data_IF_064651903265
#
_entry.id   IF_064651903265
#
_cell.length_a   1.000
_cell.length_b   1.000
_cell.length_c   1.000
_cell.angle_alpha   90.00
_cell.angle_beta   90.00
_cell.angle_gamma   90.00
#
_symmetry.space_group_name_H-M   'P 1'
#
loop_
_entity.id
_entity.type
_entity.pdbx_description
1 polymer ?
#
# COMPACT_ATOMS: atom_id res chain seq x y z
N UNK A 1 -16.68 16.83 -32.50
CA UNK A 1 -17.11 16.27 -30.97
C UNK A 1 -16.15 15.62 -29.95
N UNK A 2 -15.25 14.01 -30.65
CA UNK A 2 -14.35 13.95 -29.44
C UNK A 2 -13.15 14.43 -29.58
N UNK A 3 -12.65 15.25 -29.98
CA UNK A 3 -11.20 16.05 -29.76
C UNK A 3 -11.82 17.06 -28.49
N UNK A 4 -12.84 17.53 -28.94
CA UNK A 4 -13.06 18.59 -27.93
C UNK A 4 -13.41 17.87 -25.84
N UNK A 5 -13.87 16.73 -26.11
CA UNK A 5 -13.87 15.96 -24.94
C UNK A 5 -12.28 15.63 -24.42
N UNK A 6 -11.19 14.64 -25.35
CA UNK A 6 -10.24 14.84 -25.07
C UNK A 6 -9.72 16.26 -24.73
N UNK A 7 -9.47 16.74 -25.29
CA UNK A 7 -8.95 18.43 -24.99
C UNK A 7 -9.62 18.61 -22.99
N UNK A 8 -10.78 18.41 -23.03
CA UNK A 8 -11.30 18.82 -21.58
C UNK A 8 -10.67 17.46 -20.92
N UNK A 9 -10.76 16.01 -21.06
CA UNK A 9 -10.08 15.44 -20.13
C UNK A 9 -8.18 15.68 -19.77
N UNK A 10 -7.46 15.83 -20.80
CA UNK A 10 -6.45 16.10 -20.62
C UNK A 10 -6.30 17.82 -19.79
N UNK A 11 -7.03 18.83 -19.83
CA UNK A 11 -7.03 20.00 -18.86
C UNK A 11 -7.13 19.32 -17.26
N UNK A 12 -8.08 18.70 -17.24
CA UNK A 12 -8.16 17.87 -16.19
C UNK A 12 -7.21 17.02 -15.05
N UNK A 13 -6.82 16.38 -16.23
CA UNK A 13 -5.51 15.77 -16.03
C UNK A 13 -4.55 16.71 -15.64
N UNK A 14 -3.88 17.79 -16.39
CA UNK A 14 -3.05 18.69 -16.16
C UNK A 14 -3.02 19.66 -14.86
N UNK A 15 -4.40 19.70 -14.71
CA UNK A 15 -4.61 20.55 -13.35
C UNK A 15 -4.76 19.93 -12.18
N UNK A 16 -5.15 18.79 -12.18
CA UNK A 16 -5.68 18.16 -10.69
C UNK A 16 -3.89 17.83 -10.64
N UNK A 17 -2.48 17.31 -11.38
CA UNK A 17 -1.43 17.13 -11.26
C UNK A 17 -0.46 18.86 -10.70
N UNK A 18 -0.97 19.56 -11.61
CA UNK A 18 -0.34 20.99 -10.86
C UNK A 18 -0.96 21.61 -9.98
N UNK A 19 -2.25 21.18 -9.38
CA UNK A 19 -2.63 21.25 -7.91
C UNK A 19 -2.03 20.59 -6.96
N UNK A 20 -2.02 19.29 -7.18
CA UNK A 20 -0.98 18.77 -6.34
C UNK A 20 0.19 19.29 -6.07
N UNK A 21 1.38 19.31 -7.05
CA UNK A 21 2.54 19.38 -7.28
C UNK A 21 2.72 20.98 -5.92
N UNK A 22 1.44 21.91 -6.85
CA UNK A 22 1.90 23.19 -6.26
C UNK A 22 0.78 23.49 -4.78
N UNK A 23 0.42 22.47 -4.52
CA UNK A 23 -0.23 22.53 -2.96
C UNK A 23 0.85 23.50 -1.74
N UNK A 24 0.33 23.89 -1.04
CA UNK A 24 1.07 24.59 -0.21
C UNK A 24 2.12 23.72 0.60
N UNK A 25 3.02 23.98 0.89
CA UNK A 25 4.11 22.96 1.96
C UNK A 25 4.37 21.84 1.10
N UNK A 26 4.37 21.31 0.21
CA UNK A 26 4.57 20.07 -0.75
C UNK A 26 6.13 19.69 -0.69
N UNK A 27 6.90 21.03 -0.60
CA UNK A 27 8.48 20.94 -0.13
C UNK A 27 9.10 20.32 1.22
N UNK A 28 8.25 21.16 1.85
CA UNK A 28 8.57 20.88 3.51
C UNK A 28 8.18 19.74 3.92
N UNK A 29 6.75 19.14 3.46
CA UNK A 29 5.92 17.88 3.93
C UNK A 29 6.83 16.25 3.28
N UNK A 30 7.49 17.07 1.68
CA UNK A 30 8.33 15.67 1.28
C UNK A 30 9.17 15.54 1.62
N UNK A 31 10.46 16.84 2.74
CA UNK A 31 11.23 16.76 3.21
C UNK A 31 10.80 15.84 4.33
N UNK A 32 10.09 16.20 4.84
CA UNK A 32 9.87 15.80 6.27
C UNK A 32 9.47 14.38 6.58
N UNK A 33 8.71 13.46 6.07
CA UNK A 33 8.33 12.24 5.32
C UNK A 33 9.43 11.68 4.78
N UNK A 34 10.87 11.92 3.54
CA UNK A 34 12.12 11.71 3.67
C UNK A 34 12.64 11.12 4.72
N UNK A 35 12.28 12.57 5.72
CA UNK A 35 13.36 12.04 7.23
C UNK A 35 13.18 11.50 8.23
N UNK A 36 11.74 11.41 8.14
CA UNK A 36 10.94 10.13 8.94
C UNK A 36 11.58 8.90 8.70
N UNK A 37 11.34 8.33 7.09
CA UNK A 37 11.68 7.58 6.80
C UNK A 37 13.33 7.15 6.96
N UNK A 38 14.37 7.52 6.98
CA UNK A 38 15.27 8.03 6.95
C UNK A 38 16.07 7.49 8.20
N UNK A 39 15.08 8.52 9.24
CA UNK A 39 15.41 8.04 10.71
C UNK A 39 15.18 6.43 11.00
N UNK A 40 13.78 5.97 10.71
CA UNK A 40 13.16 4.80 10.71
C UNK A 40 14.19 3.75 10.12
N UNK A 41 15.00 4.05 8.99
CA UNK A 41 15.72 3.35 8.12
C UNK A 41 17.04 3.32 8.14
N UNK A 42 17.57 3.73 9.26
CA UNK A 42 18.96 3.92 9.04
C UNK A 42 19.65 3.17 10.14
N UNK A 43 19.22 2.21 10.83
CA UNK A 43 20.18 1.10 10.99
C UNK A 43 19.89 -0.19 9.78
N UNK A 44 19.13 -0.02 9.25
CA UNK A 44 19.05 -0.62 7.56
C UNK A 44 20.05 -0.72 6.83
N UNK A 45 20.06 0.56 6.30
CA UNK A 45 21.18 1.66 5.71
C UNK A 45 22.41 1.59 6.05
N UNK A 46 22.52 1.40 7.29
CA UNK A 46 23.90 1.14 7.73
C UNK A 46 24.41 -0.24 7.75
N UNK A 47 23.60 -1.06 7.78
CA UNK A 47 23.49 -2.39 7.79
C UNK A 47 24.51 -3.19 6.82
N UNK A 48 24.29 -3.10 5.62
CA UNK A 48 25.40 -3.56 4.73
C UNK A 48 24.79 -5.39 4.46
N UNK A 49 23.81 -5.67 4.70
CA UNK A 49 23.31 -6.87 4.50
C UNK A 49 22.54 -7.00 3.04
N UNK A 50 22.97 -8.52 2.68
CA UNK A 50 22.03 -9.10 1.58
C UNK A 50 21.12 -10.01 1.70
N UNK A 51 19.42 -9.94 1.21
CA UNK A 51 18.75 -10.69 1.22
C UNK A 51 18.95 -11.84 0.02
N UNK A 52 18.75 -13.02 0.18
CA UNK A 52 19.01 -14.03 -0.60
C UNK A 52 18.90 -13.22 -2.53
N UNK A 53 18.18 -12.94 -2.62
CA UNK A 53 17.85 -12.73 -3.77
C UNK A 53 19.48 -11.09 -4.13
N UNK A 54 19.60 -10.38 -3.41
CA UNK A 54 20.53 -9.51 -3.29
C UNK A 54 21.83 -9.97 -3.85
N UNK A 55 21.99 -11.27 -2.93
CA UNK A 55 23.32 -12.40 -3.15
C UNK A 55 23.62 -12.53 -4.82
N UNK A 56 22.27 -13.42 -5.46
CA UNK A 56 22.26 -13.76 -6.52
C UNK A 56 22.44 -12.90 -7.81
N UNK A 57 21.52 -11.33 -7.12
CA UNK A 57 21.63 -10.16 -8.17
C UNK A 57 23.04 -9.69 -7.96
N UNK A 58 24.06 -9.57 -7.02
CA UNK A 58 25.19 -8.62 -7.08
C UNK A 58 26.59 -9.89 -7.61
N UNK A 59 26.18 -10.45 -7.81
CA UNK A 59 27.17 -11.56 -8.59
C UNK A 59 26.89 -11.57 -10.00
N UNK A 60 25.55 -12.36 -10.37
CA UNK A 60 25.00 -12.37 -11.80
C UNK A 60 24.60 -10.87 -12.44
N UNK A 61 24.53 -9.49 -11.81
CA UNK A 61 23.81 -8.21 -12.27
C UNK A 61 22.50 -9.11 -13.10
N UNK A 62 21.72 -9.54 -12.72
CA UNK A 62 20.90 -10.54 -13.51
C UNK A 62 19.12 -9.37 -12.98
N UNK A 63 18.98 -8.77 -14.31
CA UNK A 63 17.22 -8.10 -14.38
C UNK A 63 16.28 -8.83 -14.07
N UNK A 64 14.97 -8.15 -13.77
CA UNK A 64 13.71 -8.60 -13.17
C UNK A 64 13.33 -8.98 -14.84
N UNK A 65 13.19 -8.58 -15.92
CA UNK A 65 12.79 -9.08 -17.00
C UNK A 65 11.92 -10.19 -16.55
N UNK A 66 13.06 -11.80 -16.41
CA UNK A 66 12.44 -12.95 -16.35
C UNK A 66 11.51 -12.79 -15.00
N UNK A 67 10.99 -12.12 -14.62
CA UNK A 67 9.59 -12.15 -13.91
C UNK A 67 8.73 -11.27 -14.34
N UNK A 68 8.32 -11.13 -15.31
CA UNK A 68 7.65 -10.19 -16.28
C UNK A 68 7.93 -8.49 -15.64
N UNK A 69 8.73 -8.17 -14.98
CA UNK A 69 8.74 -6.84 -14.35
C UNK A 69 10.17 -5.98 -15.33
N UNK A 70 8.95 -5.70 -16.32
CA UNK A 70 9.93 -4.76 -17.22
C UNK A 70 10.07 -3.34 -16.85
N UNK A 71 9.29 -2.82 -15.85
CA UNK A 71 9.43 -1.16 -15.70
C UNK A 71 10.67 -1.60 -14.34
N UNK A 72 10.49 -2.28 -13.49
CA UNK A 72 11.73 -2.58 -12.53
C UNK A 72 12.89 -2.35 -13.17
N UNK A 73 13.07 -3.27 -14.60
CA UNK A 73 14.34 -3.34 -15.05
C UNK A 73 14.63 -2.01 -15.86
N UNK A 74 13.51 -1.12 -16.33
CA UNK A 74 13.84 0.09 -17.03
C UNK A 74 14.56 1.05 -15.92
N UNK A 75 13.75 0.99 -14.90
CA UNK A 75 14.27 1.50 -13.79
C UNK A 75 15.58 1.93 -13.19
N UNK A 76 15.85 0.35 -13.00
CA UNK A 76 17.37 0.34 -12.70
C UNK A 76 18.34 0.86 -13.32
N UNK A 77 18.17 0.02 -15.01
CA UNK A 77 19.19 0.85 -15.81
C UNK A 77 19.03 2.15 -15.88
N UNK A 78 18.54 3.05 -15.78
CA UNK A 78 18.12 4.53 -16.10
C UNK A 78 18.90 5.10 -15.02
N UNK A 79 18.70 4.60 -13.87
CA UNK A 79 19.88 4.67 -12.57
C UNK A 79 20.92 4.10 -12.58
N UNK A 80 21.55 3.61 -12.96
CA UNK A 80 22.83 2.90 -13.43
C UNK A 80 23.56 3.23 -14.56
N UNK A 81 22.68 3.94 -15.65
CA UNK A 81 23.01 4.63 -16.93
C UNK A 81 24.40 3.40 -17.77
N UNK A 82 23.40 2.25 -17.23
CA UNK A 82 24.32 1.10 -18.54
C UNK A 82 23.01 0.16 -18.54
N UNK A 83 23.05 -0.92 -18.93
CA UNK A 83 22.40 -2.24 -19.32
C UNK A 83 23.19 -3.38 -18.21
N UNK A 84 22.25 -3.45 -17.21
CA UNK A 84 22.75 -4.30 -16.06
C UNK A 84 22.33 -4.11 -14.98
N UNK A 85 22.36 -4.55 -13.68
CA UNK A 85 22.05 -4.34 -12.08
C UNK A 85 23.11 -4.13 -11.92
N UNK A 86 24.06 -2.62 -10.93
CA UNK A 86 24.69 -2.58 -9.90
C UNK A 86 24.12 -2.85 -8.41
N UNK A 87 25.02 -2.94 -7.47
CA UNK A 87 25.01 -2.59 -6.24
C UNK A 87 25.41 -1.19 -5.85
N UNK A 88 24.27 -0.18 -6.12
CA UNK A 88 24.78 1.02 -5.63
C UNK A 88 23.98 1.70 -4.64
N UNK A 89 23.87 0.78 -3.71
CA UNK A 89 23.38 1.11 -2.19
C UNK A 89 24.01 1.74 -1.33
N UNK A 90 23.14 2.97 -0.56
CA UNK A 90 22.23 3.07 -0.05
C UNK A 90 20.86 4.06 -1.22
N UNK A 91 21.85 3.93 -2.99
CA UNK A 91 20.77 4.76 -3.76
C UNK A 91 19.57 4.65 -3.78
N UNK A 92 18.90 2.81 -4.17
CA UNK A 92 18.28 2.15 -4.32
C UNK A 92 17.70 2.29 -3.44
N UNK A 93 17.59 2.37 -2.29
CA UNK A 93 17.10 2.50 -0.75
C UNK A 93 16.27 3.99 -1.04
N UNK A 94 17.50 4.99 -0.81
CA UNK A 94 16.91 6.37 -0.96
C UNK A 94 15.80 6.69 -1.71
N UNK A 95 15.86 6.22 -3.16
CA UNK A 95 15.14 6.27 -4.22
C UNK A 95 13.84 5.75 -3.66
N UNK A 96 13.72 4.60 -2.83
CA UNK A 96 12.61 3.76 -2.50
C UNK A 96 11.64 4.70 -1.53
N UNK A 97 12.42 5.42 -0.43
CA UNK A 97 11.73 6.30 0.33
C UNK A 97 11.21 7.98 0.03
N UNK A 98 12.12 8.10 -1.50
CA UNK A 98 11.17 9.24 -2.26
C UNK A 98 9.72 8.93 -2.31
N UNK A 99 10.08 7.64 -3.16
CA UNK A 99 8.48 7.01 -3.72
C UNK A 99 7.50 6.83 -2.79
N UNK A 100 7.85 6.16 -1.86
CA UNK A 100 7.00 6.29 -0.66
C UNK A 100 6.39 7.28 -0.02
N UNK A 101 6.92 8.24 -0.33
CA UNK A 101 6.87 9.63 0.51
C UNK A 101 6.07 10.47 -0.41
N UNK A 102 5.89 10.05 -1.79
CA UNK A 102 5.18 10.44 -2.78
C UNK A 102 4.00 10.01 -2.61
N UNK A 103 4.03 8.29 -1.80
CA UNK A 103 2.93 7.77 -2.29
C UNK A 103 2.02 7.97 -1.21
N UNK A 104 2.34 8.11 0.07
CA UNK A 104 1.70 8.87 1.15
C UNK A 104 0.99 10.30 1.13
N UNK A 105 1.80 11.32 0.46
CA UNK A 105 1.53 12.51 -0.38
C UNK A 105 0.43 12.63 -0.98
N UNK A 106 0.14 11.29 -2.01
CA UNK A 106 -1.06 11.32 -3.25
C UNK A 106 -2.33 10.37 -2.49
N UNK A 107 -2.00 9.85 -1.15
CA UNK A 107 -3.30 9.39 -0.27
C UNK A 107 -3.81 10.72 0.38
N UNK A 108 -3.00 11.61 1.21
CA UNK A 108 -3.12 12.82 1.70
C UNK A 108 -3.90 13.96 0.99
N UNK A 109 -3.49 14.46 -0.04
CA UNK A 109 -4.08 14.76 -1.13
C UNK A 109 -5.41 14.72 -1.66
N UNK A 110 -5.40 13.23 -1.96
CA UNK A 110 -6.93 12.60 -2.18
C UNK A 110 -8.13 12.44 -1.39
N UNK A 111 -7.22 12.83 0.02
CA UNK A 111 -8.36 12.82 0.99
C UNK A 111 -8.68 14.55 1.45
N UNK A 112 -7.94 14.90 1.25
CA UNK A 112 -8.00 16.90 2.20
C UNK A 112 -7.71 17.67 0.97
N UNK A 113 -7.01 17.19 0.09
CA UNK A 113 -6.89 18.05 -1.12
C UNK A 113 -5.55 19.34 -0.81
N UNK A 114 -5.03 18.59 0.41
CA UNK A 114 -3.91 19.14 1.20
C UNK A 114 -3.07 18.58 1.56
N UNK A 115 -1.85 19.01 2.34
CA UNK A 115 -0.51 17.87 3.52
C UNK A 115 -0.99 18.81 4.50
N UNK A 116 -0.38 17.67 5.17
CA UNK A 116 -0.28 17.83 7.25
C UNK A 116 1.00 16.95 7.76
N UNK A 117 2.00 17.41 8.11
CA UNK A 117 2.60 16.85 9.10
C UNK A 117 2.22 15.47 9.87
N UNK A 118 1.09 15.67 10.51
CA UNK A 118 0.08 14.37 10.94
C UNK A 118 -0.38 13.58 10.01
N UNK A 119 -0.75 13.43 9.11
CA UNK A 119 -1.20 12.75 8.01
C UNK A 119 0.11 11.90 7.53
N UNK A 120 1.19 12.80 7.52
CA UNK A 120 2.73 11.95 7.26
C UNK A 120 3.30 11.06 8.23
N UNK A 121 2.63 11.40 9.39
CA UNK A 121 2.83 10.30 10.78
C UNK A 121 2.04 9.37 10.24
N UNK A 122 0.66 9.44 10.52
CA UNK A 122 -0.25 8.69 10.39
C UNK A 122 -0.13 7.57 9.07
N UNK A 123 0.36 8.16 7.90
CA UNK A 123 1.14 7.32 7.12
C UNK A 123 1.46 6.45 7.16
N UNK A 124 2.74 6.89 7.92
CA UNK A 124 4.56 5.75 8.29
C UNK A 124 3.90 4.39 8.04
N UNK A 125 3.02 3.42 8.43
CA UNK A 125 2.75 2.41 8.28
C UNK A 125 2.41 1.87 6.51
N UNK A 126 2.18 2.88 5.93
CA UNK A 126 2.30 2.23 4.34
C UNK A 126 4.25 1.84 3.68
N UNK A 127 4.61 2.17 4.51
CA UNK A 127 6.10 1.81 4.11
C UNK A 127 7.19 1.48 5.37
N UNK A 128 6.59 1.30 6.27
CA UNK A 128 7.67 0.88 7.64
C UNK A 128 6.58 -0.11 8.53
N UNK A 129 5.59 -0.75 7.99
CA UNK A 129 4.72 -1.90 8.38
C UNK A 129 5.89 -2.72 8.24
N UNK A 130 5.52 -4.04 9.09
CA UNK A 130 6.29 -5.21 9.62
C UNK A 130 6.67 -5.80 7.99
N UNK A 131 5.58 -5.77 7.00
CA UNK A 131 5.54 -6.64 5.98
C UNK A 131 6.01 -5.74 4.77
N UNK A 132 6.52 -4.68 4.92
CA UNK A 132 6.75 -3.86 3.87
C UNK A 132 8.03 -3.33 4.11
N UNK A 133 8.49 -3.55 5.41
CA UNK A 133 9.48 -3.66 5.84
C UNK A 133 10.94 -4.58 4.96
N UNK A 134 10.05 -5.54 4.91
CA UNK A 134 10.82 -6.83 3.73
C UNK A 134 11.52 -6.25 2.71
N UNK A 135 10.45 -5.65 2.14
CA UNK A 135 10.46 -4.69 0.51
C UNK A 135 10.92 -3.72 0.34
N UNK A 136 11.49 -2.95 1.72
CA UNK A 136 12.92 -1.45 1.59
C UNK A 136 14.16 -2.35 2.30
N UNK A 137 14.03 -3.31 2.52
CA UNK A 137 14.80 -4.22 3.00
C UNK A 137 16.65 -4.46 1.85
N UNK A 138 15.34 -5.38 1.00
CA UNK A 138 16.31 -5.55 -0.69
C UNK A 138 16.77 -4.49 -1.02
N UNK A 139 18.37 -4.89 -1.34
CA UNK A 139 19.33 -3.41 -1.90
C UNK A 139 19.01 -3.23 -3.39
N UNK A 140 18.53 -4.21 -3.96
CA UNK A 140 18.22 -3.73 -5.95
C UNK A 140 16.61 -4.03 -6.07
N UNK A 141 16.07 -4.56 -4.86
CA UNK A 141 14.30 -4.25 -5.25
C UNK A 141 13.86 -3.18 -4.73
N UNK A 142 14.13 -2.17 -3.61
CA UNK A 142 13.28 -1.85 -3.00
C UNK A 142 12.86 -0.39 -3.99
N UNK A 143 13.58 0.40 -4.30
CA UNK A 143 13.04 1.09 -5.77
C UNK A 143 11.96 0.94 -6.36
N UNK A 144 12.16 -0.34 -7.06
CA UNK A 144 11.04 -0.61 -7.79
C UNK A 144 9.88 -1.13 -7.19
N UNK A 145 9.46 -1.83 -6.15
CA UNK A 145 8.74 -2.25 -5.05
C UNK A 145 8.20 -1.32 -4.42
N UNK A 146 8.52 0.25 -4.17
CA UNK A 146 8.15 1.25 -3.67
C UNK A 146 7.37 2.30 -4.92
N UNK A 147 8.18 2.35 -5.72
CA UNK A 147 7.85 2.64 -7.50
C UNK A 147 6.15 2.02 -7.34
N UNK A 148 6.16 0.83 -7.30
CA UNK A 148 4.75 0.02 -7.46
C UNK A 148 3.74 0.15 -6.58
N UNK A 149 3.65 0.90 -5.39
CA UNK A 149 3.05 0.98 -4.15
C UNK A 149 2.73 3.01 -4.76
N UNK A 150 3.79 3.67 -5.47
CA UNK A 150 3.24 5.13 -5.84
C UNK A 150 2.18 5.07 -6.65
N UNK A 151 2.37 4.04 -7.91
CA UNK A 151 1.72 3.82 -8.74
C UNK A 151 0.46 3.15 -8.42
N UNK A 152 0.17 2.38 -7.34
CA UNK A 152 -1.01 2.03 -7.01
C UNK A 152 -1.55 3.03 -6.53
N UNK A 153 -1.11 4.42 -5.23
CA UNK A 153 -1.74 5.19 -5.03
C UNK A 153 -2.16 6.76 -5.77
N UNK A 154 -1.23 7.07 -6.75
CA UNK A 154 -1.47 8.33 -7.60
C UNK A 154 -2.55 8.77 -8.30
N UNK A 155 -3.68 7.54 -9.16
CA UNK A 155 -4.62 7.51 -9.83
C UNK A 155 -5.97 8.33 -8.59
N UNK A 156 -5.57 8.13 -7.12
CA UNK A 156 -7.07 8.10 -6.19
C UNK A 156 -7.14 9.79 -6.36
N UNK A 157 -5.80 10.81 -7.00
CA UNK A 157 -5.75 12.31 -6.82
C UNK A 157 -7.04 12.67 -7.70
N UNK A 158 -7.16 12.07 -8.52
CA UNK A 158 -7.86 12.16 -10.16
C UNK A 158 -9.42 11.42 -9.70
N UNK A 159 -9.71 11.20 -8.62
CA UNK A 159 -11.18 10.27 -8.07
C UNK A 159 -12.34 10.90 -8.46
N UNK A 160 -12.05 12.59 -8.56
CA UNK A 160 -13.35 13.40 -8.64
C UNK A 160 -13.77 13.37 -10.58
N UNK A 161 -12.83 13.01 -11.17
CA UNK A 161 -13.13 12.94 -12.38
C UNK A 161 -13.34 11.28 -13.03
N UNK A 162 -14.27 10.73 -13.21
CA UNK A 162 -14.11 9.08 -12.91
C UNK A 162 -13.14 8.70 -14.59
N UNK A 163 -13.64 9.52 -15.81
CA UNK A 163 -13.14 9.08 -16.76
C UNK A 163 -11.43 9.19 -17.08
N UNK A 164 -10.89 10.49 -16.10
CA UNK A 164 -9.21 10.64 -15.98
C UNK A 164 -9.35 9.67 -14.84
N UNK A 165 -9.69 9.61 -13.69
CA UNK A 165 -9.52 8.39 -12.60
C UNK A 165 -8.94 6.71 -13.90
N UNK A 166 -9.92 6.72 -14.29
CA UNK A 166 -9.89 5.54 -14.97
C UNK A 166 -8.56 5.12 -15.86
N UNK A 167 -8.29 6.08 -16.93
CA UNK A 167 -7.53 5.72 -17.39
C UNK A 167 -6.07 6.24 -16.61
N UNK A 168 -5.67 7.16 -15.60
CA UNK A 168 -4.65 6.71 -15.02
C UNK A 168 -4.83 5.72 -14.10
N UNK A 169 -5.53 5.28 -13.24
CA UNK A 169 -5.74 3.70 -13.05
C UNK A 169 -5.28 2.87 -13.59
N UNK A 170 -5.25 2.71 -14.75
CA UNK A 170 -5.34 1.71 -16.01
C UNK A 170 -3.77 1.63 -16.07
N UNK A 171 -2.98 3.23 -16.71
CA UNK A 171 -1.66 3.12 -16.98
C UNK A 171 -1.10 2.87 -15.75
N UNK A 172 -1.17 3.22 -14.23
CA UNK A 172 -0.37 3.36 -13.57
C UNK A 172 -0.34 2.10 -12.39
N UNK A 173 -1.78 0.73 -12.67
CA UNK A 173 -1.94 -0.03 -12.60
C UNK A 173 -0.73 -1.37 -13.52
N UNK A 174 -0.61 -1.11 -14.43
CA UNK A 174 0.17 -1.36 -15.63
C UNK A 174 1.88 -1.62 -15.44
N UNK A 175 2.03 -0.08 -15.17
CA UNK A 175 3.53 0.23 -14.26
C UNK A 175 3.99 -0.66 -13.34
N UNK A 176 2.50 -0.17 -12.22
CA UNK A 176 2.66 -1.54 -10.94
C UNK A 176 3.16 -2.62 -11.36
N UNK A 177 2.21 -3.46 -12.13
CA UNK A 177 2.33 -4.74 -12.66
C UNK A 177 3.78 -4.77 -12.97
N UNK A 178 4.42 -4.15 -13.83
CA UNK A 178 5.37 -4.43 -14.80
C UNK A 178 6.77 -3.78 -13.42
N UNK A 179 6.56 -3.32 -12.63
CA UNK A 179 7.56 -2.90 -10.76
C UNK A 179 7.42 -4.19 -10.55
N UNK A 180 6.14 -4.13 -9.47
CA UNK A 180 6.11 -5.34 -8.44
C UNK A 180 4.58 -5.82 -8.14
N UNK A 181 4.12 -6.73 -8.64
CA UNK A 181 2.89 -6.94 -8.90
C UNK A 181 1.85 -7.58 -7.71
N UNK A 182 2.56 -7.75 -6.47
CA UNK A 182 1.79 -7.47 -4.71
C UNK A 182 1.45 -6.06 -4.39
N UNK A 183 1.70 -4.71 -5.41
CA UNK A 183 1.37 -3.73 -4.99
C UNK A 183 -0.13 -3.61 -5.31
N UNK A 184 -0.79 -4.30 -6.05
CA UNK A 184 -2.05 -4.37 -6.24
C UNK A 184 -3.12 -4.32 -5.33
N UNK A 185 -2.80 -4.82 -3.50
CA UNK A 185 -3.67 -5.21 -2.72
C UNK A 185 -3.71 -3.81 -2.24
N UNK A 186 -2.73 -2.47 -2.31
CA UNK A 186 -2.78 -1.37 -2.45
C UNK A 186 -4.03 -0.45 -3.13
N UNK A 187 -3.98 -0.45 -4.14
CA UNK A 187 -5.20 -0.14 -5.33
C UNK A 187 -6.36 -0.25 -4.45
N UNK A 188 -6.66 -2.00 -4.16
CA UNK A 188 -7.85 -2.37 -3.71
C UNK A 188 -8.12 -2.24 -2.27
N UNK A 189 -7.56 -1.72 -1.42
CA UNK A 189 -7.43 -1.31 0.04
C UNK A 189 -8.08 -0.05 -0.63
N UNK A 190 -7.10 1.19 -1.09
CA UNK A 190 -7.82 2.50 -1.40
C UNK A 190 -9.17 2.80 -2.09
N UNK A 191 -9.24 1.66 -2.70
CA UNK A 191 -10.51 1.36 -3.41
C UNK A 191 -11.19 1.49 -2.19
N UNK A 192 -11.61 0.22 -1.34
CA UNK A 192 -12.42 0.23 -0.41
C UNK A 192 -12.72 1.76 0.41
N UNK A 193 -11.28 2.20 0.78
CA UNK A 193 -11.15 3.04 1.74
C UNK A 193 -11.98 4.93 0.88
N UNK A 194 -11.84 4.86 -0.15
CA UNK A 194 -12.23 5.97 -0.95
C UNK A 194 -13.77 5.86 -0.97
N UNK A 195 -14.05 4.33 -1.26
CA UNK A 195 -15.58 4.29 -1.45
C UNK A 195 -16.62 4.34 0.36
N UNK A 196 -15.74 4.08 1.39
CA UNK A 196 -15.83 4.51 2.62
C UNK A 196 -16.16 5.66 2.66
N UNK A 197 -15.31 6.76 2.40
CA UNK A 197 -14.69 8.28 2.93
C UNK A 197 -16.14 8.47 2.34
N UNK A 198 -16.74 7.93 1.02
CA UNK A 198 -18.04 9.13 0.51
C UNK A 198 -18.71 8.04 0.80
N UNK A 199 -19.42 7.03 1.22
CA UNK A 199 -20.59 6.82 2.42
C UNK A 199 -20.32 7.88 3.13
N UNK A 200 -19.38 8.00 4.16
CA UNK A 200 -19.55 9.06 5.15
C UNK A 200 -19.96 10.02 4.90
N UNK A 201 -19.45 10.81 3.83
CA UNK A 201 -19.02 12.50 3.87
C UNK A 201 -20.65 12.49 2.63
N UNK A 202 -21.19 11.39 2.31
CA UNK A 202 -22.31 11.84 1.07
C UNK A 202 -23.63 10.89 1.57
N UNK A 203 -23.85 10.65 2.85
CA UNK A 203 -24.39 9.06 3.42
C UNK A 203 -26.18 9.64 2.79
N UNK A 204 -26.28 10.60 2.62
CA UNK A 204 -27.58 11.05 1.61
C UNK A 204 -27.74 11.29 0.54
N UNK A 205 -26.97 11.64 -0.11
CA UNK A 205 -26.94 12.53 -1.44
C UNK A 205 -26.54 11.87 -2.42
N UNK A 206 -26.01 10.73 -2.93
CA UNK A 206 -25.59 9.90 -4.06
C UNK A 206 -25.11 8.68 -3.96
N UNK A 207 -25.62 7.88 -3.71
CA UNK A 207 -25.79 6.28 -4.06
C UNK A 207 -24.65 6.18 -5.10
N UNK A 208 -25.04 6.41 -6.32
CA UNK A 208 -25.03 6.17 -7.62
C UNK A 208 -23.22 6.87 -7.70
N UNK A 209 -23.03 7.94 -7.11
CA UNK A 209 -21.98 7.88 -7.98
C UNK A 209 -20.75 7.29 -7.21
N UNK A 210 -21.19 6.80 -5.96
CA UNK A 210 -20.01 5.74 -4.91
C UNK A 210 -20.35 4.20 -5.85
N UNK A 211 -21.20 3.91 -6.20
CA UNK A 211 -21.56 2.66 -7.59
C UNK A 211 -20.39 2.76 -8.52
N UNK A 212 -21.05 3.94 -8.79
CA UNK A 212 -19.71 4.23 -10.26
C UNK A 212 -18.52 4.08 -9.79
N UNK A 213 -18.13 4.89 -8.81
CA UNK A 213 -16.76 5.06 -8.58
C UNK A 213 -15.96 3.45 -8.11
N UNK A 214 -16.62 2.78 -7.19
CA UNK A 214 -16.42 1.36 -7.51
C UNK A 214 -15.85 0.91 -8.68
N UNK A 215 -16.85 0.89 -9.49
CA UNK A 215 -17.49 0.06 -10.58
C UNK A 215 -16.36 0.27 -11.49
N UNK A 216 -15.88 1.82 -11.40
CA UNK A 216 -14.66 2.71 -12.27
C UNK A 216 -13.57 1.75 -11.48
N UNK A 217 -12.88 1.64 -10.35
CA UNK A 217 -12.28 1.06 -9.57
C UNK A 217 -11.95 -0.65 -10.19
N UNK A 218 -12.42 -1.25 -9.76
CA UNK A 218 -12.40 -2.87 -10.77
C UNK A 218 -12.69 -2.99 -12.13
N UNK A 219 -13.26 -2.03 -13.30
CA UNK A 219 -13.02 -2.49 -14.30
C UNK A 219 -11.80 -1.77 -14.68
N UNK A 220 -11.22 -0.88 -14.16
CA UNK A 220 -9.64 -0.32 -14.42
C UNK A 220 -8.83 -1.91 -13.77
N UNK A 221 -9.28 -2.02 -12.92
CA UNK A 221 -8.20 -3.43 -11.81
C UNK A 221 -8.20 -4.52 -13.14
N UNK A 222 -8.93 -5.44 -13.38
CA UNK A 222 -9.63 -6.25 -14.59
C UNK A 222 -8.81 -5.33 -16.02
N UNK A 223 -9.59 -4.70 -16.26
CA UNK A 223 -8.53 -3.99 -17.65
C UNK A 223 -6.94 -4.48 -17.22
N UNK A 224 -6.18 -3.53 -16.64
CA UNK A 224 -5.11 -3.25 -15.70
C UNK A 224 -4.57 -5.00 -15.95
N UNK A 225 -5.22 -5.68 -15.31
CA UNK A 225 -4.81 -6.86 -15.02
C UNK A 225 -4.58 -8.17 -16.52
N UNK A 226 -5.94 -7.42 -17.37
CA UNK A 226 -5.70 -8.29 -18.56
C UNK A 226 -4.84 -7.95 -19.62
N UNK A 227 -4.71 -6.56 -19.49
CA UNK A 227 -3.33 -5.72 -20.38
C UNK A 227 -1.79 -6.50 -19.85
N UNK A 228 -1.67 -7.14 -18.60
CA UNK A 228 -0.39 -7.28 -17.67
C UNK A 228 -0.85 -8.66 -18.14
N UNK A 229 -1.85 -9.17 -18.41
CA UNK A 229 -1.23 -10.88 -18.43
C UNK A 229 -1.23 -11.39 -19.71
N UNK A 230 -1.80 -10.47 -20.53
CA UNK A 230 -2.35 -10.76 -22.17
C UNK A 230 -0.67 -10.26 -22.85
N UNK A 231 -0.21 -9.20 -23.10
CA UNK A 231 0.67 -8.95 -23.25
C UNK A 231 2.15 -9.03 -22.84
N UNK A 232 2.45 -8.92 -21.29
CA UNK A 232 3.98 -8.73 -20.51
C UNK A 232 4.15 -10.23 -20.28
N UNK A 233 3.26 -10.53 -19.59
CA UNK A 233 3.50 -12.55 -18.35
C UNK A 233 4.29 -12.91 -19.67
N UNK A 234 5.55 -13.36 -19.68
CA UNK A 234 5.98 -14.50 -20.64
C UNK A 234 5.87 -16.36 -20.09
N UNK A 235 5.46 -16.75 -20.28
CA UNK A 235 5.38 -18.57 -20.32
C UNK A 235 6.32 -18.45 -20.27
N UNK A 236 7.37 -18.71 -19.11
CA UNK A 236 8.73 -18.93 -18.58
C UNK A 236 8.31 -20.63 -17.99
N UNK A 237 9.45 -21.09 -18.05
CA UNK A 237 9.18 -22.96 -16.96
C UNK A 237 9.49 -22.46 -15.70
N UNK A 238 9.30 -21.26 -15.01
CA UNK A 238 9.88 -20.67 -13.77
C UNK A 238 8.64 -21.16 -12.92
N UNK A 239 7.71 -22.51 -13.24
CA UNK A 239 6.62 -22.76 -12.25
C UNK A 239 6.72 -23.14 -11.16
N UNK A 240 8.72 -23.19 -10.91
CA UNK A 240 8.74 -23.75 -9.34
C UNK A 240 8.54 -22.92 -7.90
N UNK A 241 8.32 -21.42 -8.48
CA UNK A 241 8.67 -20.52 -7.38
C UNK A 241 6.95 -19.98 -7.06
N UNK A 242 6.24 -19.48 -7.91
CA UNK A 242 4.49 -19.31 -7.68
C UNK A 242 4.06 -19.68 -9.19
N UNK A 243 3.02 -20.39 -9.14
CA UNK A 243 1.69 -20.29 -10.27
C UNK A 243 1.20 -18.66 -10.52
N UNK A 244 1.57 -18.52 -11.81
CA UNK A 244 0.50 -17.24 -12.47
C UNK A 244 -0.76 -18.04 -12.66
N UNK A 245 -0.98 -19.30 -12.62
CA UNK A 245 -2.80 -19.95 -12.93
C UNK A 245 -3.16 -19.14 -11.65
N UNK A 246 -4.64 -19.28 -11.91
CA UNK A 246 -5.78 -18.72 -11.13
C UNK A 246 -6.77 -20.20 -10.83
N UNK A 247 -6.61 -19.82 -9.70
CA UNK A 247 -7.98 -21.00 -9.15
C UNK A 247 -9.02 -20.70 -10.35
N UNK A 248 -9.45 -21.76 -10.73
CA UNK A 248 -11.03 -22.28 -11.98
C UNK A 248 -11.91 -21.80 -10.36
N UNK A 249 -13.14 -21.42 -11.74
CA UNK A 249 -13.82 -20.72 -10.76
C UNK A 249 -14.80 -22.08 -9.73
N UNK A 250 -14.59 -23.14 -10.01
CA UNK A 250 -15.11 -24.28 -9.22
C UNK A 250 -14.26 -24.86 -8.08
N UNK A 251 -12.65 -24.45 -8.34
CA UNK A 251 -11.57 -24.18 -6.77
C UNK A 251 -12.29 -22.99 -5.83
N UNK A 252 -12.66 -21.80 -6.90
CA UNK A 252 -12.08 -20.91 -6.06
C UNK A 252 -13.40 -21.16 -4.56
N UNK A 253 -14.70 -21.77 -5.31
CA UNK A 253 -15.91 -21.81 -4.44
C UNK A 253 -16.31 -22.85 -4.25
N UNK A 254 -15.77 -23.84 -4.57
CA UNK A 254 -16.47 -25.55 -4.63
C UNK A 254 -16.10 -26.30 -3.29
N UNK A 255 -15.44 -27.65 -3.02
CA UNK A 255 -15.60 -28.53 -1.77
C UNK A 255 -14.18 -28.20 -1.41
N UNK A 256 -13.37 -27.16 -1.62
CA UNK A 256 -12.51 -26.70 -1.14
C UNK A 256 -11.96 -25.14 -0.43
N UNK A 257 -13.28 -24.91 -1.11
CA UNK A 257 -12.63 -23.08 -0.94
C UNK A 257 -11.62 -22.61 -0.89
N UNK A 258 -10.64 -22.48 -1.98
CA UNK A 258 -9.62 -22.28 -2.09
C UNK A 258 -9.53 -21.25 -1.63
N UNK A 259 -10.24 -19.84 -2.01
CA UNK A 259 -10.17 -18.50 -1.90
C UNK A 259 -10.17 -18.27 -0.19
N UNK A 260 -10.78 -19.18 0.09
CA UNK A 260 -11.10 -19.64 2.11
C UNK A 260 -9.63 -20.20 2.35
N UNK A 261 -9.31 -20.72 1.79
CA UNK A 261 -8.47 -21.39 2.15
C UNK A 261 -6.50 -20.76 2.21
N UNK A 262 -6.91 -19.47 1.01
CA UNK A 262 -5.97 -18.97 0.88
C UNK A 262 -6.06 -17.37 2.47
N UNK A 263 -7.20 -17.23 2.13
CA UNK A 263 -7.30 -15.96 3.46
C UNK A 263 -7.03 -16.27 4.86
N UNK A 264 -7.16 -18.09 5.16
CA UNK A 264 -7.15 -18.46 6.10
C UNK A 264 -5.22 -18.80 6.53
N UNK A 265 -4.73 -19.37 5.70
CA UNK A 265 -3.34 -19.18 5.40
C UNK A 265 -2.82 -17.76 5.53
N UNK A 266 -3.39 -16.54 5.22
CA UNK A 266 -3.12 -15.46 4.54
C UNK A 266 -2.99 -14.67 6.33
N UNK A 267 -4.16 -15.19 7.15
CA UNK A 267 -4.58 -14.49 8.57
C UNK A 267 -3.73 -15.73 9.48
N UNK A 268 -3.06 -16.61 8.96
CA UNK A 268 -2.42 -17.39 9.67
C UNK A 268 -1.13 -16.67 10.17
N UNK A 269 -0.62 -16.21 8.82
CA UNK A 269 1.08 -15.85 9.00
C UNK A 269 1.12 -14.51 9.07
N UNK A 270 -0.20 -13.69 9.24
CA UNK A 270 -0.55 -12.06 9.70
C UNK A 270 -0.37 -11.97 10.86
N UNK A 271 -1.51 -12.56 11.70
CA UNK A 271 -1.31 -13.08 13.04
C UNK A 271 -0.35 -13.29 13.87
N UNK A 272 0.31 -14.49 13.48
CA UNK A 272 1.65 -14.74 13.57
C UNK A 272 2.69 -13.99 13.74
N UNK A 273 2.86 -13.45 12.46
CA UNK A 273 3.95 -12.06 12.58
C UNK A 273 3.74 -10.96 13.19
N UNK A 274 2.72 -10.69 13.34
CA UNK A 274 2.19 -9.78 14.63
C UNK A 274 2.05 -10.07 16.07
N UNK A 275 2.06 -11.22 16.33
CA UNK A 275 1.71 -11.97 17.83
C UNK A 275 3.23 -11.45 18.86
N UNK A 276 4.29 -11.27 17.76
CA UNK A 276 5.76 -11.13 18.92
C UNK A 276 5.88 -9.55 18.74
N UNK A 277 4.56 -9.03 18.88
CA UNK A 277 4.80 -7.29 18.45
C UNK A 277 4.06 -6.90 19.15
N UNK A 278 3.92 -5.71 20.30
CA UNK A 278 2.77 -4.80 20.50
C UNK A 278 1.86 -4.16 19.81
N UNK A 279 2.39 -4.45 18.41
CA UNK A 279 1.57 -3.93 17.14
C UNK A 279 0.20 -4.31 17.04
N UNK A 280 0.27 -5.69 17.19
CA UNK A 280 -1.72 -6.48 17.65
C UNK A 280 -1.91 -5.55 18.65
N UNK A 281 -1.89 -5.27 19.31
CA UNK A 281 -2.62 -4.66 20.20
C UNK A 281 -3.43 -3.20 20.08
N UNK A 282 -2.41 -2.28 19.24
CA UNK A 282 -2.58 -1.19 18.78
C UNK A 282 -3.00 -1.51 17.44
N UNK A 283 -3.09 -2.22 16.64
CA UNK A 283 -3.82 -2.82 15.76
C UNK A 283 -5.41 -2.61 16.25
N UNK A 284 -5.61 -3.64 17.11
CA UNK A 284 -7.01 -3.58 17.58
C UNK A 284 -7.60 -2.87 18.33
N UNK A 285 -6.97 -1.93 18.71
CA UNK A 285 -7.10 -0.88 19.42
C UNK A 285 -7.57 0.73 18.76
N UNK A 286 -6.55 0.43 17.72
CA UNK A 286 -6.69 1.30 16.40
C UNK A 286 -8.00 1.01 15.62
N UNK A 287 -8.59 -0.43 15.25
CA UNK A 287 -10.02 -0.54 14.65
C UNK A 287 -10.74 -0.13 15.46
N UNK A 288 -10.56 -0.45 16.55
CA UNK A 288 -11.72 -0.09 18.04
C UNK A 288 -12.19 1.66 18.21
N UNK A 289 -11.01 2.24 17.48
CA UNK A 289 -11.05 3.61 17.93
C UNK A 289 -11.61 4.36 16.51
N UNK A 290 -11.26 3.52 15.40
CA UNK A 290 -11.99 4.03 13.72
C UNK A 290 -13.19 3.70 14.22
N UNK A 291 -14.05 2.50 15.13
CA UNK A 291 -15.52 2.61 15.35
C UNK A 291 -16.03 3.48 15.81
N UNK A 292 -15.16 3.69 16.81
CA UNK A 292 -15.76 4.71 17.57
C UNK A 292 -16.02 6.25 17.20
N UNK A 293 -15.08 6.67 16.47
CA UNK A 293 -14.62 8.03 15.44
C UNK A 293 -15.59 7.66 14.90
N UNK A 294 -16.08 6.63 14.16
CA UNK A 294 -17.28 6.49 13.14
C UNK A 294 -18.59 6.47 13.67
N UNK A 295 -18.89 6.49 14.98
CA UNK A 295 -19.90 6.92 15.42
C UNK A 295 -20.13 8.15 16.42
N UNK A 296 -19.36 9.21 17.00
CA UNK A 296 -19.12 10.03 17.76
C UNK A 296 -18.26 11.23 16.88
N UNK A 297 -17.33 10.95 16.01
CA UNK A 297 -16.48 12.23 15.35
C UNK A 297 -17.06 12.96 14.84
N UNK A 298 -16.33 14.30 14.35
CA UNK A 298 -16.62 15.03 13.10
C UNK A 298 -17.84 15.19 12.28
N UNK A 299 -17.82 14.13 11.38
CA UNK A 299 -18.70 14.09 10.50
C UNK A 299 -20.38 13.74 11.26
N UNK A 300 -19.98 12.78 12.55
CA UNK A 300 -21.32 12.21 13.37
C UNK A 300 -22.33 13.31 13.73
N UNK A 301 -21.75 14.05 13.64
CA UNK A 301 -22.22 15.98 14.65
C UNK A 301 -22.92 16.35 13.55
N UNK A 302 -22.86 16.67 12.11
CA UNK A 302 -24.04 17.86 11.13
C UNK A 302 -25.26 17.01 10.50
N UNK A 303 -25.38 15.90 11.55
CA UNK A 303 -27.11 15.52 11.51
C UNK A 303 -27.92 16.13 12.37
N UNK A 304 -28.07 17.47 12.41
CA UNK A 304 -29.31 18.01 12.97
C UNK A 304 -30.67 17.36 12.94
N UNK A 305 -31.28 16.22 12.71
CA UNK A 305 -32.44 15.32 12.67
C UNK A 305 -32.42 14.44 13.58
N UNK A 306 -32.84 14.03 14.53
CA UNK A 306 -32.86 12.79 15.59
C UNK A 306 -32.91 11.36 15.43
N UNK A 307 -34.11 11.20 14.60
CA UNK A 307 -34.29 10.13 14.12
C UNK A 307 -33.87 9.49 13.32
N UNK A 308 -33.69 10.66 12.11
CA UNK A 308 -32.87 9.68 11.14
C UNK A 308 -31.04 10.17 11.45
N UNK A 309 -31.13 10.89 12.50
CA UNK A 309 -29.47 10.14 12.77
C UNK A 309 -29.55 9.25 13.49
N UNK A 310 -30.05 8.25 14.45
CA UNK A 310 -29.81 7.25 14.56
C UNK A 310 -29.96 6.51 13.36
N UNK A 311 -30.56 5.72 12.53
CA UNK A 311 -30.72 5.01 11.59
C UNK A 311 -29.10 5.76 10.65
N UNK A 312 -29.07 6.67 10.22
CA UNK A 312 -27.18 7.44 9.71
C UNK A 312 -26.50 6.75 10.56
N UNK A 313 -26.54 6.57 11.67
CA UNK A 313 -25.43 5.95 12.43
C UNK A 313 -25.15 5.00 12.18
N UNK A 314 -26.19 4.00 12.74
CA UNK A 314 -26.45 2.57 12.57
C UNK A 314 -25.98 2.05 11.07
N UNK A 315 -26.02 2.68 10.43
CA UNK A 315 -26.16 2.44 8.75
C UNK A 315 -24.50 2.59 8.81
N UNK A 316 -24.00 3.57 9.51
CA UNK A 316 -22.36 4.12 9.13
C UNK A 316 -21.76 2.60 10.19
N UNK A 317 -21.94 2.76 11.09
CA UNK A 317 -21.44 1.96 11.89
C UNK A 317 -21.40 0.73 11.08
N UNK A 318 -22.31 -0.30 10.36
CA UNK A 318 -22.24 -0.95 9.85
C UNK A 318 -21.54 -1.14 8.66
N UNK A 319 -21.73 -0.42 8.12
CA UNK A 319 -20.56 0.02 7.19
C UNK A 319 -18.93 0.04 7.37
N UNK A 320 -18.56 0.73 8.79
CA UNK A 320 -17.33 0.71 8.80
C UNK A 320 -16.75 -0.74 9.55
N UNK A 321 -17.75 -1.53 10.37
CA UNK A 321 -17.47 -3.01 10.30
C UNK A 321 -17.49 -3.71 8.83
N UNK A 322 -17.97 -3.32 7.95
CA UNK A 322 -18.15 -3.99 6.57
C UNK A 322 -16.35 -3.77 6.21
N UNK A 323 -16.28 -2.54 6.19
CA UNK A 323 -15.14 -1.92 5.60
C UNK A 323 -13.86 -2.90 6.50
N UNK A 324 -13.93 -2.68 7.93
CA UNK A 324 -12.86 -3.46 8.29
C UNK A 324 -12.82 -5.11 7.89
N UNK A 325 -13.76 -5.62 7.68
CA UNK A 325 -13.68 -7.35 7.35
C UNK A 325 -13.19 -7.15 6.03
N UNK A 326 -13.92 -6.76 5.29
CA UNK A 326 -13.57 -6.48 3.90
C UNK A 326 -12.34 -6.23 3.21
N UNK A 327 -11.98 -4.83 3.92
CA UNK A 327 -10.46 -4.59 3.73
C UNK A 327 -9.30 -5.27 4.44
N UNK A 328 -9.83 -5.48 5.26
CA UNK A 328 -8.78 -6.82 5.91
C UNK A 328 -9.04 -8.12 5.10
N UNK A 329 -9.57 -8.67 4.83
CA UNK A 329 -9.84 -9.64 3.97
C UNK A 329 -9.36 -9.91 2.71
N UNK A 330 -9.71 -8.52 1.53
CA UNK A 330 -9.24 -8.59 0.66
C UNK A 330 -7.27 -7.34 0.58
N UNK A 331 -7.14 -7.27 1.64
CA UNK A 331 -5.59 -6.88 1.80
C UNK A 331 -4.67 -7.74 1.08
N UNK A 332 -4.77 -9.08 0.94
CA UNK A 332 -3.88 -9.84 0.10
C UNK A 332 -3.86 -9.82 -1.26
N UNK A 333 -4.62 -9.54 -1.83
CA UNK A 333 -5.06 -8.49 -3.01
C UNK A 333 -5.33 -9.61 -3.82
N UNK A 334 -5.31 -9.50 -5.40
CA UNK A 334 -4.99 -10.82 -6.17
C UNK A 334 -4.56 -12.57 -5.83
N UNK A 335 -3.25 -12.26 -5.06
CA UNK A 335 -3.05 -13.54 -4.25
C UNK A 335 -4.36 -14.39 -4.11
N UNK A 336 -5.05 -13.92 -3.37
CA UNK A 336 -6.65 -14.50 -3.10
C UNK A 336 -6.96 -15.84 -3.73
N UNK A 337 -6.58 -15.07 -5.26
CA UNK A 337 -7.38 -15.61 -6.51
C UNK A 337 -6.00 -16.95 -7.19
N UNK A 338 -4.85 -16.97 -6.61
CA UNK A 338 -3.98 -17.73 -7.20
C UNK A 338 -4.25 -19.39 -6.86
N UNK A 339 -3.33 -19.87 -7.37
CA UNK A 339 -3.81 -21.69 -6.93
C UNK A 339 -2.25 -22.10 -6.26
N UNK A 340 -1.23 -21.22 -6.54
CA UNK A 340 -0.05 -20.99 -5.28
C UNK A 340 0.68 -20.07 -5.09
N UNK A 341 -0.33 -19.29 -4.32
CA UNK A 341 0.20 -17.98 -3.89
C UNK A 341 1.21 -18.17 -2.68
N UNK A 342 2.29 -17.05 -3.12
CA UNK A 342 3.52 -16.74 -2.18
C UNK A 342 2.43 -15.89 -1.13
N UNK A 343 3.04 -17.03 0.30
CA UNK A 343 2.93 -16.70 1.63
C UNK A 343 4.33 -15.79 2.58
N UNK A 344 4.25 -14.53 1.92
CA UNK A 344 5.83 -14.09 2.78
C UNK A 344 5.25 -12.49 2.95
N UNK A 345 6.02 -11.58 4.09
CA UNK A 345 5.79 -10.37 4.40
C UNK A 345 5.82 -9.41 3.13
N UNK A 346 6.82 -9.51 2.11
CA UNK A 346 6.95 -9.04 1.41
C UNK A 346 5.97 -9.07 0.30
N UNK A 347 4.73 -9.58 0.07
CA UNK A 347 3.76 -9.33 -0.38
C UNK A 347 2.24 -8.87 -0.33
N UNK A 348 2.27 -8.87 1.30
CA UNK A 348 1.15 -8.07 1.92
C UNK A 348 1.25 -6.83 2.13
N UNK A 349 1.72 -6.33 1.34
CA UNK A 349 1.29 -4.93 1.15
C UNK A 349 0.32 -4.13 1.58
N UNK A 350 -1.03 -4.65 1.43
CA UNK A 350 -2.13 -4.29 1.40
C UNK A 350 -2.58 -3.50 3.20
N UNK A 351 -1.94 -4.38 3.53
CA UNK A 351 -2.12 -4.64 5.22
C UNK A 351 -1.41 -3.28 6.14
N UNK A 352 -0.31 -2.95 5.24
CA UNK A 352 0.58 -1.32 5.79
C UNK A 352 -0.72 -0.53 5.36
N UNK A 353 -1.23 -0.69 4.34
CA UNK A 353 -1.99 0.26 3.26
C UNK A 353 -2.99 0.71 4.38
N UNK A 354 -3.86 -0.28 4.59
CA UNK A 354 -5.04 -0.54 5.22
C UNK A 354 -5.15 0.16 6.87
N UNK A 355 -3.53 -0.48 7.64
CA UNK A 355 -3.62 0.30 8.74
C UNK A 355 -3.05 1.87 8.55
N UNK A 356 -2.62 2.24 7.82
CA UNK A 356 -1.87 3.37 7.31
C UNK A 356 -3.28 4.15 7.25
N UNK A 357 -4.32 4.06 6.63
CA UNK A 357 -6.06 4.90 5.93
C UNK A 357 -6.74 4.58 6.99
N UNK A 358 -6.69 3.67 7.99
CA UNK A 358 -7.49 3.74 9.46
C UNK A 358 -6.62 4.80 10.44
N UNK A 359 -5.79 4.98 10.57
CA UNK A 359 -4.93 5.78 11.17
C UNK A 359 -5.37 7.04 10.52
N UNK A 360 -4.83 7.68 9.28
CA UNK A 360 -5.49 9.06 9.06
C UNK A 360 -6.50 9.48 9.04
N UNK A 361 -7.38 8.32 8.58
CA UNK A 361 -9.04 8.45 9.09
C UNK A 361 -9.47 9.24 10.51
N UNK A 362 -8.74 8.44 11.16
CA UNK A 362 -9.30 8.79 12.92
C UNK A 362 -8.16 10.20 13.20
N UNK A 363 -7.17 10.36 12.65
CA UNK A 363 -6.77 12.07 12.49
C UNK A 363 -7.62 13.13 12.01
N UNK A 364 -8.65 12.58 10.63
CA UNK A 364 -8.96 13.50 10.29
C UNK A 364 -9.95 13.66 10.55
N UNK A 365 -11.04 12.92 11.38
CA UNK A 365 -12.25 13.19 12.13
C UNK A 365 -12.57 13.58 13.52
N UNK A 366 -11.11 13.36 13.52
CA UNK A 366 -11.40 13.27 15.20
C UNK A 366 -10.27 14.41 15.98
N UNK A 367 -11.08 15.56 14.96
CA UNK A 367 -10.60 17.07 15.65
C UNK A 367 -11.55 18.09 16.20
N UNK A 368 -12.93 17.55 16.50
CA UNK A 368 -14.12 17.58 17.89
C UNK A 368 -13.41 17.24 18.72
N UNK A 369 -13.31 18.14 19.87
CA UNK A 369 -13.23 17.36 21.53
C UNK A 369 -11.67 17.55 21.89
N UNK A 370 -11.36 18.12 22.68
CA UNK A 370 -10.12 17.62 23.10
C UNK A 370 -9.64 16.54 23.20
N UNK A 371 -10.05 15.83 23.72
CA UNK A 371 -9.80 13.94 23.93
C UNK A 371 -9.47 13.38 22.84
N UNK A 372 -10.67 13.72 21.62
CA UNK A 372 -10.45 13.02 20.51
C UNK A 372 -9.54 13.31 19.51
N UNK A 373 -9.02 14.37 19.51
CA UNK A 373 -7.78 15.13 18.67
C UNK A 373 -6.91 14.67 19.41
N UNK A 374 -6.36 14.42 20.72
CA UNK A 374 -5.60 13.83 21.30
C UNK A 374 -5.15 12.54 21.02
N UNK A 375 -6.14 11.90 21.27
CA UNK A 375 -6.15 10.45 21.03
C UNK A 375 -5.65 10.05 19.48
N UNK A 376 -6.67 10.51 18.53
CA UNK A 376 -5.87 10.92 16.91
C UNK A 376 -4.39 10.68 16.95
N UNK A 377 -4.10 12.00 17.54
CA UNK A 377 -2.53 12.55 17.23
C UNK A 377 -1.22 11.38 18.14
N UNK A 378 -1.83 10.85 19.26
CA UNK A 378 -1.52 9.67 19.96
C UNK A 378 -1.39 8.41 19.05
N UNK A 379 -1.99 7.87 18.89
CA UNK A 379 -2.61 7.11 17.70
C UNK A 379 -1.89 6.59 16.34
N UNK A 380 -1.46 7.84 15.94
CA UNK A 380 -0.75 8.28 14.78
C UNK A 380 0.86 8.22 14.94
N UNK A 381 0.86 8.99 16.71
CA UNK A 381 2.58 8.46 17.19
C UNK A 381 2.98 7.68 17.33
N UNK A 382 1.97 6.82 18.33
CA UNK A 382 2.56 5.48 18.88
C UNK A 382 2.90 4.36 17.86
N UNK A 383 1.80 4.42 16.71
CA UNK A 383 1.92 3.43 15.45
C UNK A 383 3.13 3.53 15.00
N UNK A 384 3.48 5.09 14.33
CA UNK A 384 4.46 5.55 13.57
C UNK A 384 5.75 5.22 14.43
N UNK A 385 5.73 5.21 15.79
CA UNK A 385 7.15 4.88 16.81
C UNK A 385 7.52 3.74 16.84
N UNK A 386 6.26 2.57 16.61
CA UNK A 386 6.29 1.18 16.70
C UNK A 386 6.62 0.92 15.33
N UNK A 387 6.42 1.50 14.34
CA UNK A 387 7.00 0.85 12.99
C UNK A 387 8.18 1.43 12.63
N UNK A 388 8.99 2.60 13.77
CA UNK A 388 9.88 2.79 13.32
C UNK A 388 11.43 1.87 14.65
N UNK A 389 10.28 1.64 15.82
CA UNK A 389 11.42 0.99 16.44
C UNK A 389 11.45 -0.65 15.65
N UNK A 390 10.49 -1.23 15.22
CA UNK A 390 10.37 -2.27 14.67
C UNK A 390 11.04 -2.43 13.68
N UNK A 391 11.55 -1.59 12.56
CA UNK A 391 12.24 -1.46 11.46
C UNK A 391 13.61 -1.31 11.91
N UNK A 392 13.97 -0.80 13.38
CA UNK A 392 15.69 -0.95 13.47
C UNK A 392 15.84 -2.29 14.49
N UNK A 393 14.61 -2.67 15.01
CA UNK A 393 15.11 -4.39 15.78
C UNK A 393 14.82 -5.43 14.67
N UNK A 394 14.43 -5.41 13.25
CA UNK A 394 14.68 -6.21 12.37
C UNK A 394 15.85 -6.26 11.74
N UNK A 395 16.10 -5.24 11.90
CA UNK A 395 17.37 -4.95 11.46
C UNK A 395 18.61 -6.08 12.37
N UNK A 396 18.37 -6.06 13.69
CA UNK A 396 19.56 -6.46 14.43
C UNK A 396 19.24 -8.14 14.32
N UNK A 397 18.42 -8.27 14.29
CA UNK A 397 17.42 -9.82 14.21
C UNK A 397 18.21 -10.21 12.45
N UNK A 398 17.96 -9.60 11.43
CA UNK A 398 18.84 -10.28 9.87
C UNK A 398 20.53 -9.89 10.28
N UNK A 399 21.09 -8.81 11.14
CA UNK A 399 22.46 -8.96 11.43
C UNK A 399 22.96 -9.87 12.13
N UNK A 400 22.20 -10.54 13.22
CA UNK A 400 22.66 -12.12 13.97
C UNK A 400 22.46 -12.63 13.30
N UNK A 401 21.52 -13.43 12.15
CA UNK A 401 21.11 -14.37 11.03
C UNK A 401 22.61 -14.31 10.46
N UNK A 402 22.57 -13.46 9.87
CA UNK A 402 24.12 -12.84 9.16
C UNK A 402 25.45 -13.40 9.20
N UNK A 403 25.58 -13.14 10.70
CA UNK A 403 26.72 -13.44 11.75
C UNK A 403 26.87 -15.10 11.89
N UNK A 404 25.38 -15.69 11.96
CA UNK A 404 25.33 -16.95 12.29
C UNK A 404 26.01 -17.88 11.18
N UNK A 405 25.50 -17.47 10.35
CA UNK A 405 25.62 -18.11 8.82
C UNK A 405 27.23 -17.78 8.52
N UNK A 406 27.78 -16.52 8.88
CA UNK A 406 29.36 -16.85 8.39
C UNK A 406 30.60 -17.66 9.48
N UNK A 407 29.62 -17.78 10.98
CA UNK A 407 30.15 -18.40 11.94
C UNK A 407 30.15 -19.94 11.45
N UNK A 408 29.22 -20.80 11.00
CA UNK A 408 28.83 -21.78 10.89
C UNK A 408 29.72 -21.98 9.59
N UNK A 409 29.85 -21.84 8.65
CA UNK A 409 30.41 -21.73 7.59
C UNK A 409 31.78 -21.91 7.52
N UNK A 410 32.46 -20.93 8.79
CA UNK A 410 34.21 -21.51 9.31
C UNK A 410 34.71 -22.73 9.78
N UNK A 411 33.46 -23.63 10.29
CA UNK A 411 33.26 -24.44 11.23
C UNK A 411 33.29 -25.97 10.12
N UNK A 412 32.31 -25.44 8.94
CA UNK A 412 32.28 -26.60 8.02
C UNK A 412 33.57 -26.83 7.19
N UNK A 413 34.57 -25.97 6.82
CA UNK A 413 36.29 -25.82 6.36
C UNK A 413 37.39 -26.33 7.45
N UNK A 414 36.58 -27.25 8.59
CA UNK A 414 37.98 -27.74 9.39
C UNK A 414 37.75 -29.63 9.52
#
# INVERSE_FOLDING_TARGET
>A
MPQRKISQHYAVFKQNLLDFIHTPQFKAIFVFGVCLYLVALFALLRGNAYYLDDWVRSMNRQGFSGFSRYMATFLVEVLNLFDGILDISPLYQLLGICFLTLASMAILYALNGGFSFWGIIALAPLGLSPYFLQNISYRFDCATMSFALLCACLPFIFRKNLAVFCAVSVVCLVFSYLSYQAANSVYIVLCLFFAFVMIVESFRNNKKHILAFVLSCAGSFVFASGIYKVIFVRKTDINSYASDKMLSFSEMFGGGGGIYANISTYFHHLLSGMAWSPFIFIFYALCVFFVVICCFGDFARESKNTKASLLGKACIFVCAVLFLGVSLGLSFGAYLVLEKPIFAPRVFNGIGTFVAVLCLFCLRYSQNGKVFKFLGRAFALILAYQCVLYANCLWQRTYKAARIHNVSGKFADK
#
